data_IF_103271509668
#
_entry.id   IF_103271509668
#
_cell.length_a   1.000
_cell.length_b   1.000
_cell.length_c   1.000
_cell.angle_alpha   90.00
_cell.angle_beta   90.00
_cell.angle_gamma   90.00
#
_symmetry.space_group_name_H-M   'P 1'
#
loop_
_entity.id
_entity.type
_entity.pdbx_description
1 polymer ?
#
# COMPACT_ATOMS: atom_id res chain seq x y z
N UNK A 1 4.74 11.22 10.67
CA UNK A 1 4.97 10.44 11.60
C UNK A 1 4.45 10.44 11.26
N UNK A 2 4.82 10.15 11.16
CA UNK A 2 4.70 9.61 11.85
C UNK A 2 4.36 8.76 12.13
N UNK A 3 5.00 8.99 12.51
CA UNK A 3 5.05 8.16 12.77
C UNK A 3 5.34 7.40 12.81
N UNK A 4 5.37 7.48 12.74
CA UNK A 4 5.40 6.73 12.64
C UNK A 4 5.96 6.48 13.13
N UNK A 5 6.12 6.29 13.54
CA UNK A 5 6.64 6.20 13.79
C UNK A 5 6.89 5.97 14.09
N UNK A 6 7.19 6.02 14.96
CA UNK A 6 7.15 6.09 15.44
C UNK A 6 7.72 5.42 15.53
N UNK A 7 7.89 4.88 16.19
CA UNK A 7 7.81 4.42 16.76
C UNK A 7 7.55 3.76 16.55
N UNK A 8 8.00 3.38 16.56
CA UNK A 8 7.70 3.10 17.27
C UNK A 8 7.55 2.15 17.44
N UNK A 9 7.83 2.65 16.87
CA UNK A 9 6.85 2.02 17.35
C UNK A 9 6.48 1.68 17.06
N UNK A 10 6.97 1.01 17.71
CA UNK A 10 5.55 1.17 17.49
C UNK A 10 5.49 0.67 17.22
N UNK A 11 5.00 0.92 17.46
CA UNK A 11 3.67 1.13 17.45
C UNK A 11 3.68 1.20 17.15
N UNK A 12 3.62 1.19 16.93
CA UNK A 12 2.83 1.83 16.97
C UNK A 12 1.99 1.48 15.95
N UNK A 13 1.81 1.17 15.56
CA UNK A 13 1.09 1.11 15.14
C UNK A 13 0.64 0.89 14.78
N UNK A 14 0.52 1.32 14.15
CA UNK A 14 -0.02 1.26 13.82
C UNK A 14 -0.90 1.68 13.78
N UNK A 15 -1.05 1.04 14.17
CA UNK A 15 -1.85 1.55 13.51
C UNK A 15 -2.91 1.44 12.16
N UNK A 16 -3.45 1.00 12.00
CA UNK A 16 -3.70 1.23 11.03
C UNK A 16 -5.12 -0.14 10.84
N UNK A 17 -5.72 -0.07 12.00
CA UNK A 17 -6.69 -0.62 11.42
C UNK A 17 -7.73 0.29 11.76
N UNK A 18 -7.40 1.41 11.88
CA UNK A 18 -8.93 2.64 11.54
C UNK A 18 -8.19 3.91 10.73
N UNK A 19 -9.14 4.01 10.12
CA UNK A 19 -8.76 5.24 9.07
C UNK A 19 -8.89 6.09 9.75
N UNK A 20 -7.21 7.23 9.21
CA UNK A 20 -7.09 8.33 9.29
C UNK A 20 -8.28 9.48 9.17
N UNK A 21 -8.57 10.27 9.91
CA UNK A 21 -9.68 11.12 9.18
C UNK A 21 -9.56 11.87 8.25
N UNK A 22 -8.36 12.50 7.99
CA UNK A 22 -7.25 13.33 7.05
C UNK A 22 -6.82 12.11 6.25
N UNK A 23 -6.76 10.59 6.18
CA UNK A 23 -6.46 10.40 5.52
C UNK A 23 -7.55 9.94 3.85
N UNK A 24 -6.91 8.33 2.81
CA UNK A 24 -8.15 8.78 1.88
C UNK A 24 -9.09 8.03 2.55
N UNK A 25 -10.49 7.97 1.77
CA UNK A 25 -11.37 7.12 1.96
C UNK A 25 -11.64 6.11 1.48
N UNK A 26 -12.46 4.90 2.26
CA UNK A 26 -12.81 3.89 1.20
C UNK A 26 -13.00 4.01 -0.50
N UNK A 27 -13.83 5.03 -0.70
CA UNK A 27 -14.24 4.91 -2.08
C UNK A 27 -12.93 5.44 -2.70
N UNK A 28 -12.26 6.73 -2.25
CA UNK A 28 -10.72 6.77 -3.07
C UNK A 28 -9.73 5.54 -3.16
N UNK A 29 -9.65 5.09 -2.37
CA UNK A 29 -9.42 3.50 -2.46
C UNK A 29 -9.54 2.84 -3.32
N UNK A 30 -10.87 2.51 -3.65
CA UNK A 30 -11.36 1.86 -4.79
C UNK A 30 -11.27 2.78 -5.93
N UNK A 31 -11.31 3.86 -6.00
CA UNK A 31 -11.22 4.65 -7.38
C UNK A 31 -9.48 4.35 -7.42
N UNK A 32 -8.59 4.37 -6.63
CA UNK A 32 -7.25 4.39 -7.03
C UNK A 32 -7.33 2.49 -7.31
N UNK A 33 -7.24 1.51 -6.98
CA UNK A 33 -7.12 0.08 -7.49
C UNK A 33 -8.32 0.17 -8.60
N UNK A 34 -9.11 0.34 -8.76
CA UNK A 34 -10.17 0.23 -10.02
C UNK A 34 -8.79 1.47 -11.28
N UNK A 35 -8.39 2.11 -11.03
CA UNK A 35 -7.54 2.60 -12.35
C UNK A 35 -6.26 1.92 -12.34
N UNK A 36 -5.74 1.19 -11.21
CA UNK A 36 -4.27 0.37 -11.36
C UNK A 36 -4.92 -1.24 -11.44
N UNK A 37 -5.37 -1.73 -11.02
CA UNK A 37 -5.76 -2.83 -11.64
C UNK A 37 -7.09 -3.60 -11.97
N UNK A 38 -8.01 -2.66 -12.01
CA UNK A 38 -9.02 -2.57 -12.34
C UNK A 38 -9.76 -3.92 -10.96
N UNK A 39 -9.01 -3.22 -10.14
CA UNK A 39 -9.60 -4.01 -8.62
C UNK A 39 -8.85 -5.57 -8.23
N UNK A 40 -8.42 -5.92 -9.31
CA UNK A 40 -7.66 -7.29 -9.53
C UNK A 40 -6.87 -7.15 -8.20
N UNK A 41 -6.89 -8.26 -7.02
CA UNK A 41 -5.20 -8.11 -6.23
C UNK A 41 -4.40 -9.33 -6.80
N UNK A 42 -4.45 -9.83 -7.75
CA UNK A 42 -4.14 -10.96 -8.41
C UNK A 42 -3.43 -10.40 -9.90
N UNK A 43 -3.83 -8.81 -10.29
CA UNK A 43 -2.83 -8.60 -11.39
C UNK A 43 -0.99 -8.40 -11.39
N UNK A 44 -0.82 -8.40 -12.55
CA UNK A 44 0.83 -8.52 -13.19
C UNK A 44 0.88 -7.90 -13.95
N UNK A 45 1.45 -6.44 -13.75
CA UNK A 45 1.60 -5.41 -15.13
C UNK A 45 2.02 -6.63 -16.52
N UNK A 46 1.95 -6.03 -17.81
CA UNK A 46 2.85 -6.69 -19.07
C UNK A 46 4.07 -6.99 -18.64
N UNK A 47 4.93 -5.78 -18.04
CA UNK A 47 6.40 -6.47 -17.88
C UNK A 47 6.52 -7.19 -16.68
N UNK A 48 5.61 -7.43 -15.89
CA UNK A 48 6.11 -7.94 -14.34
C UNK A 48 6.56 -7.37 -13.68
N UNK A 49 6.73 -6.27 -13.66
CA UNK A 49 7.08 -5.04 -12.25
C UNK A 49 6.33 -3.98 -11.35
N UNK A 50 5.08 -4.63 -11.75
CA UNK A 50 3.98 -4.11 -10.91
C UNK A 50 3.15 -4.87 -10.28
N UNK A 51 2.48 -5.65 -9.48
CA UNK A 51 1.83 -6.65 -9.39
C UNK A 51 0.74 -6.34 -7.66
N UNK A 52 -0.32 -7.09 -7.86
CA UNK A 52 -1.63 -6.72 -7.09
C UNK A 52 -1.99 -5.63 -7.23
N UNK A 53 -2.92 -5.36 -6.00
CA UNK A 53 -4.30 -4.27 -6.93
C UNK A 53 -3.77 -2.98 -7.11
N UNK A 54 -3.12 -2.74 -6.29
CA UNK A 54 -2.10 -1.28 -6.36
C UNK A 54 -0.59 -1.42 -6.95
N UNK A 55 -0.47 -2.12 -7.53
CA UNK A 55 0.88 -2.14 -8.55
C UNK A 55 1.87 -2.41 -7.85
N UNK A 56 2.69 -2.91 -6.62
CA UNK A 56 3.89 -2.25 -6.29
C UNK A 56 4.75 -2.95 -7.25
N UNK A 57 5.65 -2.57 -6.90
CA UNK A 57 7.36 -2.71 -7.46
C UNK A 57 7.69 -3.85 -6.18
N UNK A 58 8.41 -5.08 -6.69
CA UNK A 58 9.19 -5.72 -5.68
C UNK A 58 9.53 -5.14 -4.31
N UNK A 59 10.71 -3.68 -5.38
CA UNK A 59 11.87 -3.17 -4.55
C UNK A 59 10.29 -2.31 -3.34
N UNK A 60 9.60 -1.68 -3.67
CA UNK A 60 9.40 -0.86 -2.74
C UNK A 60 7.98 -1.67 -1.54
N UNK A 61 7.37 -3.11 -2.37
CA UNK A 61 6.51 -3.94 -1.53
C UNK A 61 7.99 -4.35 -0.26
N UNK A 62 9.12 -4.45 -0.59
CA UNK A 62 9.84 -5.43 0.26
C UNK A 62 10.59 -4.35 1.21
N UNK A 63 10.25 -3.06 0.65
CA UNK A 63 10.94 -1.64 1.68
C UNK A 63 10.33 -1.50 2.81
N UNK A 64 8.69 -1.47 2.32
CA UNK A 64 8.27 -1.11 3.60
C UNK A 64 7.93 -2.40 4.39
N UNK A 65 7.82 -3.55 3.81
CA UNK A 65 7.82 -4.83 4.44
C UNK A 65 8.80 -5.13 5.69
N UNK A 66 10.29 -4.55 4.90
CA UNK A 66 11.27 -4.55 6.09
C UNK A 66 11.22 -3.70 7.05
N UNK A 67 10.37 -2.44 6.98
CA UNK A 67 10.07 -1.45 7.99
C UNK A 67 8.72 -1.75 8.98
N UNK A 68 7.75 -2.62 8.43
CA UNK A 68 6.57 -2.88 9.45
C UNK A 68 6.51 -4.40 9.71
N UNK A 69 6.24 -4.96 8.47
CA UNK A 69 6.25 -6.43 8.19
C UNK A 69 6.72 -7.79 7.48
N UNK A 70 7.60 -7.58 8.89
CA UNK A 70 8.98 -8.32 8.22
C UNK A 70 8.33 -9.92 7.56
N UNK A 71 7.00 -10.68 8.11
CA UNK A 71 6.53 -11.59 7.64
C UNK A 71 6.08 -11.16 6.04
N UNK A 72 6.01 -10.45 5.52
CA UNK A 72 5.66 -9.76 3.95
C UNK A 72 7.36 -9.59 2.64
N UNK A 73 8.22 -9.85 3.66
CA UNK A 73 9.43 -9.31 2.89
C UNK A 73 9.38 -10.88 1.94
N UNK A 74 9.83 -10.38 0.78
CA UNK A 74 9.86 -11.97 -0.07
C UNK A 74 8.32 -12.36 -0.72
N UNK A 75 7.68 -12.16 -0.31
CA UNK A 75 6.28 -12.28 -0.60
C UNK A 75 6.03 -11.22 -2.22
N UNK A 76 5.49 -12.40 -2.83
CA UNK A 76 4.79 -11.54 -4.25
C UNK A 76 3.97 -10.74 -4.10
N UNK A 77 3.68 -9.38 -4.15
CA UNK A 77 2.33 -8.81 -3.90
C UNK A 77 1.44 -8.65 -4.40
N UNK A 78 1.31 -9.91 -5.51
CA UNK A 78 0.20 -10.09 -6.12
C UNK A 78 -0.53 -11.28 -5.67
N UNK A 79 0.32 -12.11 -4.74
CA UNK A 79 0.30 -13.32 -3.93
C UNK A 79 -0.51 -12.73 -2.74
N UNK A 80 -0.23 -12.06 -2.41
CA UNK A 80 -0.35 -11.61 -0.92
C UNK A 80 -1.45 -11.39 -0.58
N UNK A 81 -2.21 -11.68 1.00
CA UNK A 81 -3.92 -11.26 0.71
C UNK A 81 -4.38 -10.03 0.59
N UNK A 82 -5.28 -10.06 0.36
CA UNK A 82 -6.16 -8.67 0.20
C UNK A 82 -5.67 -7.56 0.98
N UNK A 83 -6.07 -8.08 2.18
CA UNK A 83 -5.89 -7.20 3.68
C UNK A 83 -4.36 -6.68 3.59
N UNK A 84 -3.35 -7.64 3.37
CA UNK A 84 -2.14 -7.09 3.49
C UNK A 84 -1.71 -6.63 1.94
N UNK A 85 -2.46 -6.52 1.25
CA UNK A 85 -1.52 -5.02 0.07
C UNK A 85 -2.54 -4.44 0.53
N UNK A 86 -4.10 -4.22 0.85
CA UNK A 86 -4.39 -2.96 1.37
C UNK A 86 -3.45 -2.36 2.66
N UNK A 87 -3.32 -3.45 3.70
CA UNK A 87 -1.81 -2.30 4.78
C UNK A 87 -0.83 -2.22 4.21
N UNK A 88 -0.37 -2.70 2.88
CA UNK A 88 0.69 -1.87 2.75
C UNK A 88 0.46 -0.57 2.06
N UNK A 89 -0.56 -0.30 0.91
CA UNK A 89 -0.63 0.35 0.53
C UNK A 89 -0.71 1.63 1.29
N UNK A 90 -1.40 1.30 2.44
CA UNK A 90 -2.02 2.29 3.45
C UNK A 90 -0.69 3.02 4.07
N UNK A 91 0.88 2.18 4.69
CA UNK A 91 1.50 2.14 4.99
C UNK A 91 2.54 3.55 4.06
N UNK A 92 2.20 2.81 2.12
CA UNK A 92 3.36 3.69 1.70
C UNK A 92 2.67 5.16 1.27
N UNK A 93 1.21 5.27 1.16
CA UNK A 93 0.18 6.82 1.37
C UNK A 93 1.20 7.35 2.73
N UNK A 94 1.14 6.65 3.71
CA UNK A 94 1.26 7.66 5.00
C UNK A 94 2.80 8.21 5.04
N UNK A 95 4.00 7.12 4.47
CA UNK A 95 5.14 7.77 4.31
C UNK A 95 5.90 8.61 3.03
N UNK A 96 4.59 8.17 1.96
CA UNK A 96 5.30 8.86 0.99
C UNK A 96 4.16 9.70 0.19
N UNK A 97 3.04 9.96 0.38
CA UNK A 97 1.69 10.66 -0.41
C UNK A 97 1.37 10.04 -1.39
N UNK A 98 0.34 10.53 -2.19
CA UNK A 98 -0.43 9.94 -3.60
C UNK A 98 0.90 9.79 -4.61
N UNK A 99 1.73 10.91 -4.11
CA UNK A 99 2.57 10.59 -5.95
C UNK A 99 2.64 9.36 -6.00
N UNK A 100 3.10 8.24 -5.02
CA UNK A 100 3.66 6.89 -5.61
C UNK A 100 3.01 6.72 -6.67
N UNK A 101 1.70 6.64 -7.15
CA UNK A 101 1.07 6.22 -7.85
C UNK A 101 0.59 7.54 -8.46
N UNK A 102 1.92 7.94 -9.70
CA UNK A 102 1.69 8.85 -10.57
C UNK A 102 0.73 8.91 -11.76
N UNK A 103 0.00 8.47 -11.69
CA UNK A 103 -1.40 8.52 -12.66
C UNK A 103 -2.66 8.15 -11.71
N UNK A 104 -2.61 7.30 -11.10
CA UNK A 104 -3.78 6.82 -10.28
C UNK A 104 -3.66 7.90 -9.03
N UNK A 105 -2.97 8.08 -8.54
CA UNK A 105 -2.53 8.78 -7.08
C UNK A 105 -3.85 10.17 -7.20
N UNK A 106 -4.00 10.50 -8.35
CA UNK A 106 -5.41 11.58 -8.73
C UNK A 106 -6.55 11.43 -7.62
N UNK A 107 -6.78 10.17 -7.40
CA UNK A 107 -8.22 9.84 -6.73
C UNK A 107 -7.78 9.95 -5.13
N UNK A 108 -6.50 9.84 -4.66
CA UNK A 108 -6.37 10.19 -3.05
C UNK A 108 -5.68 11.96 -2.78
N UNK A 109 -6.38 11.75 -1.40
CA UNK A 109 -6.33 13.25 -0.89
C UNK A 109 -4.60 13.82 -1.02
#
# INVERSE_FOLDING_TARGET
>A
RQAVLDNPGPTTTIVATEPDPKGPKKYQWEALKYCESTGNYQAVSPTGNYRGAYQFSVETWNWIAGLYYENLVGVDPAAARPQDQDRMAESLYLLRGRGQWPVCGRYLP
#
